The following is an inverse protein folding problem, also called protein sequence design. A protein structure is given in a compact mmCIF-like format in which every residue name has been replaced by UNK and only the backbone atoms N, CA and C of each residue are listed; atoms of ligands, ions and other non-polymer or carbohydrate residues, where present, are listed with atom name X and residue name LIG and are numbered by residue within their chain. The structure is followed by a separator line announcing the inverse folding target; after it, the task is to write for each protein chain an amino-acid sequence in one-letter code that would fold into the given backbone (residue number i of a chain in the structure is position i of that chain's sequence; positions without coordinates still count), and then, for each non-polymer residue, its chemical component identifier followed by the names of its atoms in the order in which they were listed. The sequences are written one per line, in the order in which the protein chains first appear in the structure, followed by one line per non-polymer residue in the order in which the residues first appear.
data_IF_234414470791
#
_entry.id   IF_234414470791
#
_cell.length_a   1.000
_cell.length_b   1.000
_cell.length_c   1.000
_cell.angle_alpha   90.00
_cell.angle_beta   90.00
_cell.angle_gamma   90.00
#
_symmetry.space_group_name_H-M   'P 1'
#
loop_
_entity.id
_entity.type
_entity.pdbx_description
1 polymer ?
#
# COMPACT_ATOMS: atom_id res chain seq x y z
N UNK A 1 20.15 -0.19 -51.78
CA UNK A 1 19.37 1.31 -51.33
C UNK A 1 18.28 1.07 -50.91
N UNK A 2 16.93 0.68 -52.45
CA UNK A 2 15.89 -0.09 -52.12
C UNK A 2 15.50 -1.17 -51.15
N UNK A 3 16.53 -2.47 -51.42
CA UNK A 3 16.32 -3.32 -50.71
C UNK A 3 16.96 -3.40 -49.49
N UNK A 4 17.95 -2.57 -49.13
CA UNK A 4 18.28 -2.36 -47.75
C UNK A 4 17.63 -1.44 -46.62
N UNK A 5 17.22 -0.99 -46.57
CA UNK A 5 15.73 -0.43 -45.88
C UNK A 5 15.53 -1.17 -45.12
N UNK A 6 15.32 -1.01 -43.40
CA UNK A 6 14.40 -1.48 -42.51
C UNK A 6 13.09 -0.79 -42.75
N UNK A 7 12.90 0.04 -43.09
CA UNK A 7 11.64 0.28 -43.37
C UNK A 7 10.90 -0.11 -44.51
N UNK A 8 9.52 -0.51 -44.12
CA UNK A 8 8.60 -0.91 -45.14
C UNK A 8 8.24 0.09 -46.03
N UNK A 9 8.55 0.12 -47.70
CA UNK A 9 8.24 1.30 -48.75
C UNK A 9 7.29 0.49 -50.16
N UNK A 10 6.47 1.31 -50.28
CA UNK A 10 5.43 1.33 -51.33
C UNK A 10 5.46 2.72 -52.24
N UNK A 11 5.23 2.32 -53.79
CA UNK A 11 4.59 3.42 -54.61
C UNK A 11 3.16 2.75 -54.58
N UNK A 12 2.20 3.99 -54.59
CA UNK A 12 1.02 3.78 -54.69
C UNK A 12 0.28 4.66 -55.66
N UNK A 13 -0.56 4.02 -55.93
CA UNK A 13 -1.67 4.80 -57.61
C UNK A 13 -2.90 5.49 -56.38
N UNK A 14 -2.97 6.47 -56.59
CA UNK A 14 -4.83 7.14 -56.03
C UNK A 14 -5.35 6.70 -56.66
N UNK A 15 -6.40 6.08 -56.41
CA UNK A 15 -7.86 5.67 -57.16
C UNK A 15 -8.68 7.06 -56.34
N UNK A 16 -9.01 7.58 -57.14
CA UNK A 16 -10.20 8.62 -56.95
C UNK A 16 -11.64 8.30 -58.06
N UNK A 17 -12.69 8.58 -56.68
CA UNK A 17 -14.56 8.81 -57.75
C UNK A 17 -14.41 9.72 -58.58
N UNK A 18 -15.55 9.53 -59.11
CA UNK A 18 -16.50 10.80 -60.35
C UNK A 18 -16.07 12.44 -59.33
N UNK A 19 -16.41 12.29 -58.56
CA UNK A 19 -16.71 13.41 -57.19
C UNK A 19 -14.82 13.82 -56.57
N UNK A 20 -13.72 13.34 -57.20
CA UNK A 20 -12.74 13.47 -56.87
C UNK A 20 -12.26 13.20 -55.46
N UNK A 21 -13.42 11.89 -54.58
CA UNK A 21 -12.77 11.47 -53.55
C UNK A 21 -12.24 10.12 -53.52
N UNK A 22 -10.91 9.75 -52.92
CA UNK A 22 -10.05 8.76 -53.27
C UNK A 22 -10.98 7.26 -52.10
N UNK A 23 -10.91 6.52 -53.45
CA UNK A 23 -11.35 5.39 -52.92
C UNK A 23 -10.71 4.16 -52.71
N UNK A 24 -9.71 4.06 -53.47
CA UNK A 24 -8.95 3.10 -53.19
C UNK A 24 -7.16 3.26 -53.45
N UNK A 25 -6.25 2.27 -53.92
CA UNK A 25 -5.05 2.70 -54.31
C UNK A 25 -4.66 1.47 -54.66
N UNK A 26 -4.21 1.57 -55.93
CA UNK A 26 -3.03 0.57 -56.61
C UNK A 26 -1.60 0.52 -56.45
N UNK A 27 -0.87 -0.85 -55.74
CA UNK A 27 0.85 -1.18 -55.30
C UNK A 27 1.18 -1.24 -56.59
N UNK A 28 2.04 0.18 -56.70
CA UNK A 28 2.91 0.07 -58.18
C UNK A 28 4.26 -0.61 -58.29
N UNK A 29 4.72 -0.26 -56.55
CA UNK A 29 5.81 -1.07 -56.21
C UNK A 29 5.84 -1.08 -54.93
N UNK A 30 6.64 -2.10 -54.17
CA UNK A 30 6.64 -2.69 -53.09
C UNK A 30 8.50 -3.06 -52.60
N UNK A 31 8.84 -2.50 -52.06
CA UNK A 31 10.45 -3.40 -50.72
C UNK A 31 9.83 -4.96 -50.56
N UNK A 32 11.07 -5.84 -49.99
CA UNK A 32 10.78 -6.73 -49.35
C UNK A 32 10.19 -6.89 -48.18
N UNK A 33 10.53 -5.67 -47.51
CA UNK A 33 10.40 -5.62 -46.21
C UNK A 33 8.61 -5.14 -45.92
N UNK A 34 7.87 -4.70 -47.17
CA UNK A 34 6.71 -4.45 -47.23
C UNK A 34 5.86 -5.40 -46.71
N UNK A 35 6.30 -6.50 -47.51
CA UNK A 35 5.62 -7.98 -47.56
C UNK A 35 5.43 -8.39 -46.10
N UNK A 36 6.51 -8.74 -45.03
CA UNK A 36 7.08 -9.08 -43.99
C UNK A 36 6.65 -7.99 -42.79
N UNK A 37 6.07 -6.68 -42.99
CA UNK A 37 5.73 -5.92 -42.09
C UNK A 37 4.09 -6.10 -42.31
N UNK A 38 3.66 -5.87 -43.62
CA UNK A 38 1.71 -6.20 -43.94
C UNK A 38 1.48 -7.19 -43.65
N UNK A 39 2.07 -8.33 -43.78
CA UNK A 39 1.84 -9.74 -44.20
C UNK A 39 1.35 -10.02 -46.04
N UNK A 40 0.92 -8.90 -46.45
CA UNK A 40 0.56 -8.68 -47.84
C UNK A 40 1.48 -9.37 -49.11
N UNK A 41 1.19 -10.62 -49.76
CA UNK A 41 2.02 -11.21 -50.47
C UNK A 41 1.55 -10.84 -51.85
N UNK A 42 2.16 -10.43 -52.80
CA UNK A 42 2.20 -9.99 -54.46
C UNK A 42 1.38 -9.16 -54.55
N UNK A 43 1.38 -8.12 -53.71
CA UNK A 43 0.67 -7.14 -53.89
C UNK A 43 0.84 -5.45 -55.36
N UNK A 44 1.81 -6.02 -55.65
CA UNK A 44 2.51 -4.75 -56.83
C UNK A 44 1.18 -5.51 -58.23
N UNK A 45 0.59 -4.35 -58.68
CA UNK A 45 -0.75 -4.24 -59.22
C UNK A 45 -2.19 -4.64 -58.75
N UNK A 46 -2.32 -4.63 -57.13
CA UNK A 46 -3.02 -4.82 -56.94
C UNK A 46 -3.54 -3.81 -56.32
N UNK A 47 -5.00 -3.55 -55.83
CA UNK A 47 -5.67 -2.65 -55.15
C UNK A 47 -5.40 -2.84 -54.08
N UNK A 48 -5.64 -1.67 -52.55
CA UNK A 48 -5.72 -2.14 -51.41
C UNK A 48 -6.74 -2.73 -50.97
N UNK A 49 -7.76 -2.67 -51.33
CA UNK A 49 -9.54 -3.36 -51.41
C UNK A 49 -9.59 -5.31 -52.18
N UNK A 50 -8.54 -4.98 -53.11
CA UNK A 50 -8.51 -6.28 -53.40
C UNK A 50 -7.87 -7.21 -52.46
N UNK A 51 -6.77 -6.98 -51.62
CA UNK A 51 -6.30 -7.58 -50.98
C UNK A 51 -6.57 -7.60 -49.69
N UNK A 52 -7.12 -6.48 -49.32
CA UNK A 52 -7.70 -6.39 -47.74
C UNK A 52 -9.45 -5.32 -47.84
N UNK A 53 -10.30 -6.11 -48.35
CA UNK A 53 -11.83 -5.59 -48.70
C UNK A 53 -12.23 -4.81 -47.18
N UNK A 54 -11.73 -5.35 -46.27
CA UNK A 54 -12.41 -4.66 -44.94
C UNK A 54 -11.01 -3.30 -44.93
N UNK A 55 -10.07 -2.44 -45.42
CA UNK A 55 -9.29 -1.84 -44.91
C UNK A 55 -10.35 -0.58 -44.85
N UNK A 56 -9.42 -0.21 -43.62
CA UNK A 56 -9.57 1.56 -42.92
C UNK A 56 -9.52 2.60 -43.88
N UNK A 57 -11.46 3.44 -44.05
CA UNK A 57 -11.24 4.34 -45.07
C UNK A 57 -9.91 5.51 -44.59
N UNK A 58 -9.58 5.93 -43.35
CA UNK A 58 -8.58 6.53 -43.02
C UNK A 58 -7.55 6.93 -44.09
N UNK A 59 -6.95 5.62 -44.63
CA UNK A 59 -5.60 5.47 -45.35
C UNK A 59 -5.70 5.94 -46.84
N UNK A 60 -7.24 5.57 -47.45
CA UNK A 60 -7.44 6.34 -48.82
C UNK A 60 -7.49 7.69 -48.48
N UNK A 61 -7.85 8.30 -47.33
CA UNK A 61 -8.60 9.67 -47.24
C UNK A 61 -6.97 10.35 -47.19
N UNK A 62 -5.85 9.70 -46.33
CA UNK A 62 -4.69 10.10 -45.85
C UNK A 62 -3.46 10.16 -47.15
N UNK A 63 -4.14 8.98 -47.69
CA UNK A 63 -2.92 9.04 -49.28
C UNK A 63 -3.46 10.12 -49.87
N UNK A 64 -4.90 10.10 -49.97
CA UNK A 64 -5.57 10.98 -51.38
C UNK A 64 -5.58 12.69 -50.91
N UNK A 65 -5.38 12.75 -49.71
CA UNK A 65 -4.88 14.38 -49.36
C UNK A 65 -3.37 14.62 -49.92
N UNK A 66 -2.76 13.62 -49.56
CA UNK A 66 -1.23 13.63 -49.51
C UNK A 66 -0.92 13.84 -51.34
N UNK A 67 -1.50 13.11 -52.75
CA UNK A 67 -2.02 12.96 -53.74
C UNK A 67 -2.25 14.27 -54.59
N UNK A 68 -3.18 14.58 -54.04
CA UNK A 68 -3.87 15.98 -54.20
C UNK A 68 -3.55 17.44 -53.64
N UNK A 69 -2.70 17.33 -52.48
CA UNK A 69 -1.68 18.49 -52.02
C UNK A 69 -0.38 18.58 -52.55
N UNK A 70 -0.03 17.65 -52.55
CA UNK A 70 1.58 17.52 -52.55
C UNK A 70 2.16 17.66 -51.28
N UNK A 71 1.40 17.54 -49.92
CA UNK A 71 1.90 18.37 -48.82
C UNK A 71 2.04 16.42 -48.29
N UNK A 72 3.88 16.44 -47.92
CA UNK A 72 3.97 14.95 -47.25
C UNK A 72 3.18 14.91 -45.68
N UNK A 73 2.84 14.08 -45.03
CA UNK A 73 2.25 13.86 -44.01
C UNK A 73 3.14 12.70 -43.42
N UNK A 74 2.89 12.57 -41.94
CA UNK A 74 3.69 11.84 -40.65
C UNK A 74 2.24 11.55 -39.87
N UNK A 75 2.35 9.75 -39.89
CA UNK A 75 1.32 9.81 -38.62
C UNK A 75 1.36 8.42 -38.24
N UNK A 76 0.98 8.20 -37.02
CA UNK A 76 0.93 7.05 -36.25
C UNK A 76 -0.52 6.64 -35.99
N UNK A 77 -0.99 5.02 -36.68
CA UNK A 77 -2.29 4.83 -37.06
C UNK A 77 -2.20 3.18 -37.24
N UNK A 78 -3.43 2.80 -36.43
CA UNK A 78 -3.34 1.38 -36.13
C UNK A 78 -4.42 0.92 -37.52
N UNK A 79 -4.08 -0.50 -37.82
CA UNK A 79 -5.09 -0.83 -39.10
C UNK A 79 -5.67 -2.37 -37.87
N UNK A 80 -6.68 -2.04 -37.87
CA UNK A 80 -7.58 -2.89 -37.43
C UNK A 80 -7.71 -4.36 -37.74
N UNK A 81 -7.65 -4.38 -39.28
CA UNK A 81 -8.15 -5.39 -40.03
C UNK A 81 -6.90 -6.24 -40.09
N UNK A 82 -5.86 -5.29 -39.88
CA UNK A 82 -4.35 -6.35 -40.09
C UNK A 82 -4.14 -6.72 -38.59
N UNK A 83 -4.48 -5.94 -37.67
CA UNK A 83 -4.08 -6.50 -35.86
C UNK A 83 -2.52 -5.32 -35.89
N UNK A 84 -2.21 -4.40 -36.54
CA UNK A 84 -1.07 -3.57 -36.54
C UNK A 84 -1.17 -2.44 -36.30
N UNK A 85 -0.08 -2.21 -35.81
CA UNK A 85 0.24 -0.59 -36.25
C UNK A 85 1.48 -0.05 -36.97
N UNK A 86 0.91 1.47 -37.33
CA UNK A 86 2.30 1.46 -38.37
C UNK A 86 2.74 3.15 -38.03
N UNK A 87 3.98 3.32 -37.79
CA UNK A 87 4.07 4.59 -38.35
C UNK A 87 4.50 4.63 -39.60
N UNK A 88 3.91 5.92 -40.19
CA UNK A 88 3.80 6.21 -41.47
C UNK A 88 4.56 7.39 -41.95
N UNK A 89 5.21 7.92 -42.80
CA UNK A 89 5.51 8.84 -43.75
C UNK A 89 5.01 8.64 -45.00
N UNK A 90 4.40 9.41 -45.48
CA UNK A 90 3.94 9.79 -46.93
C UNK A 90 3.87 11.01 -47.53
N UNK A 91 4.39 10.89 -49.07
CA UNK A 91 4.74 11.96 -49.95
C UNK A 91 4.33 11.84 -51.38
N UNK A 92 4.20 12.99 -52.22
CA UNK A 92 3.89 12.69 -53.46
C UNK A 92 4.63 12.42 -54.39
N UNK A 93 4.95 11.19 -54.76
CA UNK A 93 6.06 10.95 -55.85
C UNK A 93 5.43 11.32 -57.45
N UNK A 94 6.47 11.51 -58.23
CA UNK A 94 6.19 12.21 -59.33
C UNK A 94 5.56 13.90 -59.72
N UNK A 95 5.71 13.99 -61.01
CA UNK A 95 4.74 15.44 -61.37
C UNK A 95 3.89 15.98 -60.14
N UNK A 96 3.36 17.07 -60.90
CA UNK A 96 2.55 18.11 -60.59
C UNK A 96 0.87 17.19 -60.26
N UNK A 97 0.89 16.91 -61.60
CA UNK A 97 -0.48 16.30 -62.31
C UNK A 97 -0.59 14.54 -61.95
N UNK A 98 0.56 14.11 -61.40
CA UNK A 98 0.84 12.42 -60.33
C UNK A 98 -0.18 12.29 -59.53
N UNK A 99 -0.89 11.20 -59.79
CA UNK A 99 -1.91 10.91 -58.28
C UNK A 99 -0.82 10.01 -57.36
N UNK A 100 0.42 9.75 -57.80
CA UNK A 100 1.44 8.75 -57.03
C UNK A 100 1.60 9.28 -55.28
N UNK A 101 2.15 8.29 -54.65
CA UNK A 101 2.25 8.57 -53.40
C UNK A 101 3.04 7.45 -52.88
N UNK A 102 4.12 7.95 -52.81
CA UNK A 102 5.79 6.80 -51.61
C UNK A 102 5.56 6.81 -50.38
N UNK A 103 5.28 6.06 -49.92
CA UNK A 103 5.01 5.62 -48.47
C UNK A 103 6.15 4.99 -47.85
N UNK A 104 6.85 5.36 -46.64
CA UNK A 104 7.51 4.99 -45.90
C UNK A 104 6.89 4.50 -44.73
N UNK A 105 7.20 2.98 -44.23
CA UNK A 105 5.95 2.56 -42.68
C UNK A 105 7.16 2.09 -42.03
N UNK A 106 6.83 1.93 -40.70
CA UNK A 106 7.16 0.81 -39.89
C UNK A 106 6.13 -0.10 -38.67
N UNK A 107 5.91 -1.11 -38.72
CA UNK A 107 5.42 -1.84 -37.58
C UNK A 107 5.58 -1.63 -36.64
N UNK A 108 5.30 -0.97 -35.54
CA UNK A 108 5.48 -0.52 -34.29
C UNK A 108 4.76 -1.40 -33.23
N UNK A 109 3.80 -2.13 -33.68
CA UNK A 109 2.80 -2.99 -32.65
C UNK A 109 3.39 -3.44 -31.46
N UNK A 110 4.78 -4.56 -31.88
CA UNK A 110 5.30 -4.81 -30.49
C UNK A 110 5.82 -3.53 -29.56
N UNK A 111 6.43 -2.53 -30.03
CA UNK A 111 6.89 -1.63 -28.84
C UNK A 111 4.99 -0.91 -28.05
N UNK A 112 4.28 -0.84 -28.82
CA UNK A 112 2.73 -0.43 -28.72
C UNK A 112 2.55 -1.36 -27.71
N UNK A 113 2.68 -2.41 -27.73
CA UNK A 113 1.91 -3.44 -27.16
C UNK A 113 2.83 -3.98 -25.82
N UNK A 114 4.15 -3.68 -25.91
CA UNK A 114 4.79 -3.91 -24.61
C UNK A 114 4.67 -2.14 -23.79
N UNK A 115 4.46 -1.52 -24.37
CA UNK A 115 4.22 0.38 -23.82
C UNK A 115 3.14 0.01 -23.05
N UNK A 116 2.03 -0.86 -23.67
CA UNK A 116 0.69 -1.00 -23.08
C UNK A 116 0.29 -1.96 -21.59
N UNK A 117 1.33 -2.86 -22.45
CA UNK A 117 1.49 -3.96 -20.88
C UNK A 117 2.04 -3.87 -19.66
N UNK A 118 3.30 -3.00 -19.63
CA UNK A 118 4.08 -1.77 -18.85
C UNK A 118 3.06 -1.36 -18.02
N UNK A 119 2.64 -0.36 -18.73
CA UNK A 119 1.66 0.81 -18.42
C UNK A 119 0.12 -0.02 -17.81
N UNK A 120 -0.13 -1.11 -18.31
CA UNK A 120 -1.42 -2.28 -17.51
C UNK A 120 -0.68 -2.59 -16.32
N UNK A 121 0.43 -2.90 -16.02
CA UNK A 121 0.97 -3.64 -14.88
C UNK A 121 1.46 -2.61 -13.65
N UNK A 122 1.61 -1.38 -14.41
CA UNK A 122 2.06 -0.30 -13.55
C UNK A 122 0.81 0.27 -12.44
N UNK A 123 -0.23 0.40 -13.09
CA UNK A 123 -1.68 1.32 -12.96
C UNK A 123 -2.02 -0.17 -12.20
N UNK A 124 -2.33 -1.34 -12.71
CA UNK A 124 -2.42 -2.62 -11.65
C UNK A 124 -1.68 -2.56 -10.38
N UNK A 125 -0.70 -2.37 -10.08
CA UNK A 125 0.02 -2.44 -8.93
C UNK A 125 0.01 -1.57 -8.37
N UNK A 126 -0.67 0.13 -8.94
CA UNK A 126 -0.68 1.30 -7.44
C UNK A 126 -2.18 0.87 -7.46
N UNK A 127 -3.14 0.59 -8.31
CA UNK A 127 -4.64 0.10 -7.92
C UNK A 127 -4.45 -0.90 -6.09
N UNK A 128 -3.74 -1.68 -6.17
CA UNK A 128 -3.49 -2.69 -5.30
C UNK A 128 -3.41 -2.24 -4.40
N UNK A 129 -2.18 -1.29 -4.32
CA UNK A 129 -1.49 -0.72 -3.46
C UNK A 129 -2.11 0.24 -2.55
N UNK A 130 -2.83 1.19 -3.17
CA UNK A 130 -3.39 2.15 -2.97
C UNK A 130 -4.85 1.93 -2.30
N UNK A 131 -5.45 0.94 -2.55
CA UNK A 131 -6.18 -0.29 -2.09
C UNK A 131 -5.83 -0.87 -0.85
N UNK A 132 -4.75 -0.90 -0.54
CA UNK A 132 -4.70 -1.97 0.83
C UNK A 132 -4.42 -0.86 1.84
N UNK A 133 -5.18 -1.61 2.97
CA UNK A 133 -4.95 -0.98 4.27
C UNK A 133 -3.55 -0.85 4.77
N UNK A 134 -2.96 -1.77 4.21
CA UNK A 134 -1.37 -1.59 5.06
C UNK A 134 -0.41 -0.34 3.94
N UNK A 135 0.31 0.20 5.02
CA UNK A 135 1.39 1.24 3.94
C UNK A 135 2.19 0.16 2.92
N UNK A 136 2.45 0.77 2.11
CA UNK A 136 2.93 -0.20 0.95
C UNK A 136 4.43 1.21 0.75
N UNK A 137 5.35 0.55 0.45
CA UNK A 137 6.73 1.75 0.27
C UNK A 137 7.30 0.63 -0.49
N UNK A 138 8.70 1.49 -1.21
CA UNK A 138 9.98 0.80 -2.04
C UNK A 138 10.90 2.07 -1.78
N UNK A 139 11.89 1.30 -1.46
CA UNK A 139 12.89 1.87 -0.41
C UNK A 139 14.24 1.90 -1.92
N UNK A 140 15.00 3.03 -1.96
CA UNK A 140 16.12 2.81 -3.44
C UNK A 140 17.42 2.02 -2.51
N UNK A 141 18.26 1.68 -3.20
CA UNK A 141 19.29 0.93 -3.08
C UNK A 141 20.30 1.56 -1.99
N UNK A 142 20.44 2.90 -1.47
CA UNK A 142 21.21 3.29 -0.51
C UNK A 142 21.07 3.26 0.69
N UNK A 143 21.91 3.15 2.11
CA UNK A 143 22.22 2.98 2.72
C UNK A 143 21.45 4.04 4.24
N UNK A 144 21.12 5.20 3.56
CA UNK A 144 20.36 5.86 4.61
C UNK A 144 19.09 5.93 4.02
N UNK A 145 17.96 4.72 3.86
CA UNK A 145 16.50 4.33 3.10
C UNK A 145 16.36 5.56 2.78
N UNK A 146 16.20 5.57 1.35
CA UNK A 146 15.11 7.03 0.91
C UNK A 146 14.01 6.16 0.38
N UNK A 147 13.07 6.86 0.38
CA UNK A 147 11.49 5.92 -0.10
C UNK A 147 11.54 6.65 -1.58
N UNK A 148 11.10 5.84 -2.31
CA UNK A 148 11.09 5.85 -3.85
C UNK A 148 9.51 6.09 -4.15
N UNK A 149 8.94 5.38 -3.55
CA UNK A 149 7.18 5.11 -3.30
C UNK A 149 6.68 5.06 -2.02
N UNK A 150 5.55 5.19 -1.60
CA UNK A 150 4.53 5.11 -1.10
C UNK A 150 3.07 5.10 -1.87
N UNK A 151 2.12 4.57 -0.99
CA UNK A 151 1.10 4.36 -1.44
C UNK A 151 0.14 5.56 -0.69
N UNK A 152 -1.06 5.30 -1.42
CA UNK A 152 -1.96 6.36 -0.74
C UNK A 152 -2.10 6.32 0.36
N UNK A 153 -2.91 5.19 1.16
CA UNK A 153 -2.84 4.78 2.61
C UNK A 153 -1.97 5.44 3.53
N UNK A 154 -0.53 5.57 3.05
CA UNK A 154 0.24 6.22 3.82
C UNK A 154 0.27 7.86 3.88
N UNK A 155 -0.21 8.43 2.42
CA UNK A 155 -0.51 10.14 2.77
C UNK A 155 -1.16 10.14 3.36
N UNK A 156 -2.25 9.77 2.96
CA UNK A 156 -4.20 10.08 4.31
C UNK A 156 -3.33 9.56 5.74
N UNK A 157 -2.74 9.24 6.02
CA UNK A 157 -2.41 8.37 7.12
C UNK A 157 -1.57 9.65 7.86
N UNK A 158 -0.40 9.96 7.40
CA UNK A 158 0.73 11.21 7.75
C UNK A 158 0.21 12.70 7.27
N UNK A 159 -0.65 12.65 6.34
CA UNK A 159 -1.05 14.17 5.72
C UNK A 159 -0.26 14.53 4.78
N UNK A 160 0.98 13.81 4.46
CA UNK A 160 2.23 14.08 3.73
C UNK A 160 1.43 14.32 1.96
N UNK A 161 1.90 15.46 1.19
CA UNK A 161 2.14 15.39 -0.04
C UNK A 161 2.78 14.14 -0.32
N UNK A 162 2.82 14.01 -1.77
CA UNK A 162 3.73 13.03 -2.73
C UNK A 162 5.22 13.43 -2.22
N UNK A 163 5.39 14.18 -2.63
CA UNK A 163 6.57 15.25 -2.69
C UNK A 163 7.29 15.55 -0.92
N UNK A 164 7.11 15.60 -0.21
CA UNK A 164 7.19 15.46 1.01
C UNK A 164 7.51 14.06 1.56
N UNK A 165 6.66 12.99 1.07
CA UNK A 165 6.68 11.61 1.44
C UNK A 165 7.81 10.90 0.73
N UNK A 166 8.78 11.19 -0.18
CA UNK A 166 9.77 11.16 -0.83
C UNK A 166 11.11 10.92 -0.32
N UNK A 167 12.21 10.67 0.04
CA UNK A 167 13.91 10.50 0.24
C UNK A 167 13.06 9.85 1.56
N UNK A 168 13.95 10.67 2.70
CA UNK A 168 14.50 10.74 4.17
C UNK A 168 12.73 11.33 4.69
N UNK A 169 11.69 11.02 3.90
CA UNK A 169 10.40 11.65 4.35
C UNK A 169 9.75 11.25 5.68
N UNK A 170 10.17 10.24 6.34
CA UNK A 170 10.14 9.81 7.36
C UNK A 170 10.76 10.27 9.10
N UNK A 171 11.55 11.50 8.40
CA UNK A 171 12.07 12.32 9.23
C UNK A 171 11.32 12.85 9.34
N UNK A 172 10.66 13.24 10.85
CA UNK A 172 9.83 14.05 11.30
C UNK A 172 8.43 13.25 11.57
N UNK A 173 7.77 12.17 10.66
CA UNK A 173 7.09 11.15 10.88
C UNK A 173 7.43 10.13 11.77
N UNK A 174 8.14 9.31 11.74
CA UNK A 174 8.45 8.60 13.08
C UNK A 174 9.67 9.31 14.27
N UNK A 175 9.13 9.24 15.16
CA UNK A 175 9.41 9.47 16.20
C UNK A 175 10.72 9.81 16.40
N UNK A 176 11.55 10.79 17.03
CA UNK A 176 13.20 11.08 17.15
C UNK A 176 13.36 10.05 17.80
N UNK A 177 13.27 9.22 19.17
CA UNK A 177 13.52 8.53 19.62
C UNK A 177 13.50 6.74 18.78
N UNK A 178 12.42 6.76 18.28
CA UNK A 178 12.91 5.60 17.59
C UNK A 178 13.81 5.41 16.39
N UNK A 179 14.41 7.01 15.89
CA UNK A 179 14.75 6.34 14.83
C UNK A 179 15.98 5.69 14.54
N UNK A 180 17.11 5.69 15.75
CA UNK A 180 18.22 4.74 16.48
C UNK A 180 17.64 2.94 16.05
N UNK A 181 16.09 2.89 16.34
CA UNK A 181 15.72 1.33 16.45
C UNK A 181 15.70 1.31 14.92
N UNK A 182 15.26 2.06 14.14
CA UNK A 182 14.83 2.24 12.58
C UNK A 182 16.42 1.60 12.12
N UNK A 183 17.15 2.23 12.60
CA UNK A 183 18.50 2.34 11.96
C UNK A 183 19.17 0.91 12.44
N UNK A 184 18.87 0.62 13.65
CA UNK A 184 19.56 -0.63 14.07
C UNK A 184 19.11 -2.04 13.33
N UNK A 185 18.00 -2.06 12.82
CA UNK A 185 17.31 -2.98 12.05
C UNK A 185 17.53 -3.16 10.52
N UNK A 186 17.38 -1.69 9.61
CA UNK A 186 17.62 -1.28 8.81
C UNK A 186 19.31 -1.65 8.07
N UNK A 187 20.34 -1.31 9.15
CA UNK A 187 21.60 -0.94 8.51
C UNK A 187 21.80 -2.39 8.27
N UNK A 188 21.88 -3.59 9.81
CA UNK A 188 22.19 -4.94 8.96
C UNK A 188 21.81 -5.74 8.19
N UNK A 189 20.67 -5.27 7.74
CA UNK A 189 19.89 -6.06 6.51
C UNK A 189 20.22 -5.39 5.33
N UNK A 190 20.44 -4.20 5.10
CA UNK A 190 21.06 -3.83 3.72
C UNK A 190 22.78 -4.07 3.64
N UNK A 191 23.25 -3.95 4.44
CA UNK A 191 24.76 -4.61 4.22
C UNK A 191 24.46 -6.27 3.98
N UNK A 192 23.60 -7.10 4.48
CA UNK A 192 23.97 -8.27 4.40
C UNK A 192 22.78 -8.89 2.78
N UNK A 193 22.04 -7.70 2.82
CA UNK A 193 20.82 -7.91 1.73
C UNK A 193 19.73 -8.69 2.14
N UNK A 194 19.40 -8.63 3.14
CA UNK A 194 18.23 -9.71 3.85
C UNK A 194 17.03 -9.06 4.48
N UNK A 195 15.89 -9.86 4.17
CA UNK A 195 14.60 -8.90 4.61
C UNK A 195 14.67 -8.86 6.04
N UNK A 196 13.88 -7.45 6.76
CA UNK A 196 13.93 -6.95 8.00
C UNK A 196 12.70 -6.73 8.34
N UNK A 197 12.74 -6.86 9.50
CA UNK A 197 11.18 -6.53 10.42
C UNK A 197 11.59 -5.25 11.73
N UNK A 198 10.67 -4.34 11.20
CA UNK A 198 10.86 -3.23 12.44
C UNK A 198 9.91 -3.34 13.56
N UNK A 199 10.00 -4.11 14.31
CA UNK A 199 8.46 -4.66 15.40
C UNK A 199 7.84 -3.84 15.77
N UNK A 200 8.28 -2.46 16.13
CA UNK A 200 7.35 -0.93 16.52
C UNK A 200 7.97 -0.04 16.30
N UNK A 201 7.56 0.71 15.74
CA UNK A 201 8.28 2.40 15.90
C UNK A 201 7.08 3.05 15.98
N UNK A 202 7.01 4.23 16.10
CA UNK A 202 6.01 5.36 16.54
C UNK A 202 5.75 6.80 14.63
N UNK A 203 4.74 6.21 15.00
CA UNK A 203 4.56 6.86 13.24
C UNK A 203 3.46 7.72 13.89
N UNK A 204 3.63 9.08 12.87
CA UNK A 204 2.69 10.36 13.22
C UNK A 204 2.00 10.27 12.20
N UNK A 205 0.84 10.81 12.56
CA UNK A 205 -0.75 10.76 12.16
C UNK A 205 -0.58 12.17 11.90
N UNK A 206 -1.50 12.77 10.51
CA UNK A 206 -2.00 13.93 10.41
C UNK A 206 -2.31 14.81 11.17
N UNK A 207 -3.11 14.51 12.24
CA UNK A 207 -3.39 15.68 13.70
C UNK A 207 -2.46 15.15 14.73
N UNK A 208 -1.23 14.88 14.53
CA UNK A 208 -0.07 14.88 15.40
C UNK A 208 0.16 13.99 16.35
N UNK A 209 -1.13 12.49 16.25
CA UNK A 209 -1.01 11.69 17.33
C UNK A 209 0.31 10.82 16.59
N UNK A 210 0.87 10.09 17.52
CA UNK A 210 1.49 8.76 17.66
C UNK A 210 0.99 7.35 17.57
N UNK A 211 1.25 6.68 16.51
CA UNK A 211 0.56 5.24 16.90
C UNK A 211 1.80 4.37 16.50
N UNK A 212 1.49 3.13 17.33
CA UNK A 212 3.02 1.94 17.05
C UNK A 212 2.68 1.31 15.06
N UNK A 213 4.13 1.06 14.61
CA UNK A 213 3.75 0.64 13.07
C UNK A 213 4.44 -0.45 13.08
N UNK A 214 4.56 -1.34 12.82
CA UNK A 214 5.15 -2.37 12.33
C UNK A 214 5.78 -2.01 10.68
N UNK A 215 7.41 -2.43 10.13
CA UNK A 215 7.81 -2.27 9.19
C UNK A 215 8.46 -3.45 8.72
N UNK A 216 8.09 -3.84 7.57
CA UNK A 216 8.40 -4.95 7.12
C UNK A 216 8.91 -4.78 5.38
N UNK A 217 10.36 -5.09 5.19
CA UNK A 217 11.51 -4.93 4.38
C UNK A 217 11.65 -5.94 3.37
N UNK A 218 11.26 -6.50 2.16
CA UNK A 218 12.16 -7.22 1.55
C UNK A 218 13.49 -6.87 0.19
N UNK A 219 14.25 -7.14 0.13
CA UNK A 219 15.04 -6.61 -1.00
C UNK A 219 14.72 -7.03 -2.24
N UNK A 220 15.02 -6.66 -3.08
CA UNK A 220 14.77 -6.21 -5.08
C UNK A 220 16.12 -6.43 -5.25
N UNK A 221 16.07 -6.68 -6.64
CA UNK A 221 16.91 -7.15 -7.82
C UNK A 221 15.86 -6.88 -8.82
N UNK A 222 17.19 -6.49 -9.73
CA UNK A 222 17.07 -6.45 -11.00
C UNK A 222 17.39 -7.46 -12.14
N UNK A 223 16.71 -7.80 -13.06
CA UNK A 223 16.80 -9.22 -13.95
C UNK A 223 18.28 -9.06 -14.26
N UNK A 224 19.43 -8.52 -14.03
CA UNK A 224 20.61 -8.81 -13.63
C UNK A 224 20.86 -9.11 -12.50
N UNK A 225 20.10 -9.08 -11.72
CA UNK A 225 20.98 -10.00 -10.28
C UNK A 225 21.07 -8.60 -9.26
N UNK A 226 21.55 -7.31 -10.33
CA UNK A 226 21.41 -6.32 -8.68
C UNK A 226 20.60 -5.82 -8.05
N UNK A 227 21.08 -5.33 -7.00
CA UNK A 227 20.38 -5.19 -5.89
C UNK A 227 19.61 -3.78 -5.81
N UNK A 228 18.36 -3.67 -5.65
CA UNK A 228 17.40 -2.51 -6.01
C UNK A 228 16.37 -1.77 -4.92
N UNK A 229 17.14 -2.00 -4.00
CA UNK A 229 16.59 -1.45 -2.64
C UNK A 229 15.65 -2.54 -2.23
N UNK A 230 14.38 -1.88 -1.32
CA UNK A 230 13.81 -2.36 -0.65
C UNK A 230 12.08 -2.34 -1.19
N UNK A 231 10.69 -3.50 -1.43
CA UNK A 231 9.69 -3.54 -1.53
C UNK A 231 9.25 -4.09 -0.12
N UNK A 232 8.70 -3.38 0.79
CA UNK A 232 7.84 -3.34 2.03
C UNK A 232 6.60 -3.03 2.40
N UNK A 233 6.37 -3.61 3.54
CA UNK A 233 4.81 -2.96 3.89
C UNK A 233 4.65 -2.49 5.24
N UNK A 234 4.07 -1.40 5.65
CA UNK A 234 3.90 -1.07 7.30
C UNK A 234 2.45 -1.34 7.61
N UNK A 235 2.39 -1.96 8.98
CA UNK A 235 1.09 -2.22 9.56
C UNK A 235 0.74 -1.38 10.68
N UNK A 236 -0.41 -0.84 11.24
CA UNK A 236 -0.64 -0.36 12.47
C UNK A 236 -0.66 -1.60 13.25
N UNK A 237 0.37 -1.42 14.57
CA UNK A 237 0.17 -2.34 15.27
C UNK A 237 -0.26 -1.93 17.12
N UNK A 238 -0.73 -1.00 16.94
CA UNK A 238 -0.76 0.28 17.98
C UNK A 238 -1.88 -0.66 19.24
N UNK A 239 -2.53 -1.46 18.91
CA UNK A 239 -3.64 -2.09 19.66
C UNK A 239 -2.86 -3.26 20.52
N UNK A 240 -1.99 -3.72 19.35
CA UNK A 240 -1.39 -5.41 20.14
C UNK A 240 -0.56 -4.82 20.91
N UNK A 241 0.19 -3.29 20.25
CA UNK A 241 1.44 -3.19 21.24
C UNK A 241 0.61 -2.86 22.54
N UNK A 242 -0.01 -1.72 22.47
CA UNK A 242 -0.83 -1.25 24.25
C UNK A 242 -1.57 -2.72 24.81
N UNK A 243 -1.81 -3.42 24.06
CA UNK A 243 -2.22 -5.16 24.52
C UNK A 243 -1.06 -5.35 24.93
N UNK A 244 -0.02 -5.45 24.65
CA UNK A 244 1.53 -6.11 24.92
C UNK A 244 2.09 -5.18 26.44
N UNK A 245 1.95 -3.71 26.60
CA UNK A 245 2.50 -3.02 26.80
C UNK A 245 1.80 -2.34 28.25
N UNK A 246 0.62 -2.82 28.32
CA UNK A 246 -0.42 -2.13 29.38
C UNK A 246 0.22 -3.21 30.75
N UNK A 247 1.38 -4.11 30.32
CA UNK A 247 1.36 -5.21 31.49
C UNK A 247 2.75 -4.15 31.97
N UNK A 248 3.10 -3.47 32.00
CA UNK A 248 3.93 -2.61 33.11
C UNK A 248 3.88 -1.47 33.75
N UNK A 249 2.45 -0.84 33.16
CA UNK A 249 2.62 0.31 33.71
C UNK A 249 1.64 0.54 35.00
N UNK A 250 1.61 -0.89 35.66
CA UNK A 250 1.42 -0.58 37.43
C UNK A 250 2.70 -0.38 37.84
N UNK A 251 3.83 -0.88 37.68
CA UNK A 251 4.95 -0.08 38.57
C UNK A 251 5.04 0.91 38.72
N UNK A 252 4.92 2.12 38.12
CA UNK A 252 5.73 3.71 38.15
C UNK A 252 5.28 4.51 39.14
N UNK A 253 4.66 4.30 40.30
CA UNK A 253 3.69 4.82 41.19
C UNK A 253 4.18 4.11 42.46
N UNK A 254 5.38 4.32 43.21
CA UNK A 254 5.27 3.46 43.81
C UNK A 254 5.48 3.76 45.74
N UNK A 255 4.27 4.91 45.70
CA UNK A 255 4.10 5.13 47.84
C UNK A 255 3.09 4.26 48.68
N UNK A 256 3.16 2.74 47.83
CA UNK A 256 2.05 2.17 48.00
C UNK A 256 2.45 0.47 47.85
N UNK A 257 3.59 0.09 47.90
CA UNK A 257 3.96 -1.60 48.68
C UNK A 257 4.95 -1.58 49.12
N UNK A 258 4.78 -2.88 50.19
CA UNK A 258 5.95 -3.00 51.15
C UNK A 258 6.10 -4.24 50.88
N UNK A 259 7.89 -4.56 50.41
CA UNK A 259 8.15 -5.87 50.28
C UNK A 259 7.70 -6.88 50.70
N UNK A 260 7.02 -8.35 50.06
CA UNK A 260 6.98 -9.68 50.35
C UNK A 260 7.97 -10.42 49.83
N UNK A 261 7.98 -11.83 50.41
CA UNK A 261 9.07 -12.76 49.34
C UNK A 261 8.09 -13.88 48.97
N UNK A 262 8.38 -14.80 47.96
CA UNK A 262 7.61 -16.32 47.57
C UNK A 262 8.59 -16.87 46.44
N UNK A 263 8.53 -18.39 46.25
CA UNK A 263 9.25 -18.91 45.41
C UNK A 263 9.02 -19.90 44.60
N UNK A 264 7.84 -19.58 43.64
CA UNK A 264 7.00 -19.72 42.69
C UNK A 264 7.24 -18.87 41.31
N UNK A 265 6.86 -18.99 40.07
CA UNK A 265 7.07 -18.78 39.21
C UNK A 265 6.32 -17.88 38.80
N UNK A 266 6.45 -16.77 38.44
CA UNK A 266 5.34 -15.82 37.74
C UNK A 266 5.17 -15.36 36.56
N UNK A 267 4.46 -14.91 35.67
CA UNK A 267 4.34 -13.85 34.28
C UNK A 267 2.67 -13.36 34.28
N UNK A 268 2.77 -12.13 34.71
CA UNK A 268 2.36 -10.72 34.27
C UNK A 268 0.71 -10.58 33.46
N UNK A 269 -0.17 -11.76 34.11
CA UNK A 269 -1.49 -12.35 33.50
C UNK A 269 -2.33 -12.36 34.64
N UNK A 270 -1.28 -12.61 35.84
CA UNK A 270 -2.20 -13.18 36.66
C UNK A 270 -3.64 -13.07 37.32
N UNK A 271 -4.71 -13.84 36.83
CA UNK A 271 -5.10 -15.06 37.23
C UNK A 271 -5.09 -15.61 38.02
N UNK A 272 -4.08 -15.76 38.38
CA UNK A 272 -3.94 -17.16 39.31
C UNK A 272 -3.46 -16.05 41.09
N UNK A 273 -3.08 -15.31 41.77
CA UNK A 273 -3.72 -15.07 42.57
C UNK A 273 -5.38 -15.09 42.80
N UNK A 274 -5.87 -15.17 41.94
CA UNK A 274 -7.37 -15.06 41.96
C UNK A 274 -7.90 -16.65 42.34
N UNK A 275 -7.54 -17.26 41.27
CA UNK A 275 -7.88 -18.69 41.51
C UNK A 275 -7.05 -19.12 43.09
N UNK A 276 -5.70 -18.85 43.23
CA UNK A 276 -5.59 -19.29 44.66
C UNK A 276 -6.25 -18.99 45.61
N UNK A 277 -7.13 -17.93 45.66
CA UNK A 277 -7.57 -17.36 46.85
C UNK A 277 -9.07 -18.26 47.05
N UNK A 278 -9.95 -18.26 45.62
CA UNK A 278 -10.53 -18.93 45.20
C UNK A 278 -10.95 -20.55 45.93
N UNK A 279 -9.38 -20.99 45.53
CA UNK A 279 -9.19 -22.45 46.11
C UNK A 279 -8.80 -22.51 47.75
N UNK A 280 -8.72 -21.33 48.42
CA UNK A 280 -7.87 -21.56 49.52
C UNK A 280 -6.56 -22.21 49.58
N UNK A 281 -5.54 -21.81 48.46
CA UNK A 281 -4.04 -21.70 48.77
C UNK A 281 -3.34 -20.87 48.70
N UNK A 282 -2.17 -20.79 49.67
CA UNK A 282 -1.56 -19.81 49.45
C UNK A 282 -0.51 -19.32 48.40
N UNK A 283 0.03 -18.28 48.14
CA UNK A 283 0.58 -17.86 47.12
C UNK A 283 0.96 -15.96 46.93
N UNK A 284 1.96 -15.39 46.98
CA UNK A 284 2.29 -13.66 46.92
C UNK A 284 2.99 -13.38 45.42
N UNK A 285 2.22 -11.98 45.26
CA UNK A 285 2.23 -11.51 44.34
C UNK A 285 2.86 -10.58 44.71
N UNK A 286 3.98 -9.25 43.77
CA UNK A 286 5.12 -8.85 44.00
C UNK A 286 4.45 -7.50 43.26
N UNK A 287 4.02 -7.61 42.19
CA UNK A 287 3.87 -6.82 40.63
C UNK A 287 3.07 -5.17 40.95
N UNK A 288 1.93 -5.16 41.88
CA UNK A 288 1.08 -3.82 42.33
C UNK A 288 1.23 -2.93 43.16
N UNK A 289 1.41 -2.28 42.74
CA UNK A 289 1.06 -0.94 44.23
C UNK A 289 -0.14 -1.13 45.10
N UNK A 290 -0.12 -1.81 46.47
CA UNK A 290 -0.66 -2.20 47.31
C UNK A 290 -1.65 -3.35 47.49
N UNK A 291 -1.78 -3.97 48.68
CA UNK A 291 -2.91 -4.83 48.86
C UNK A 291 -4.75 -4.58 48.82
N UNK A 292 -5.04 -5.15 47.76
CA UNK A 292 -6.17 -4.64 47.15
C UNK A 292 -7.61 -5.38 48.52
N UNK A 293 -6.99 -6.15 49.34
CA UNK A 293 -7.58 -6.41 50.51
C UNK A 293 -7.46 -5.71 51.76
N UNK A 294 -6.78 -4.60 51.62
CA UNK A 294 -6.75 -4.08 52.73
C UNK A 294 -7.66 -3.26 53.19
N UNK A 295 -8.55 -3.44 53.81
CA UNK A 295 -9.83 -2.87 54.44
C UNK A 295 -10.09 -1.60 54.61
N UNK A 296 -8.67 -1.47 55.56
CA UNK A 296 -8.61 -0.07 55.68
C UNK A 296 -8.25 1.21 55.01
N UNK A 297 -8.35 1.12 53.53
CA UNK A 297 -8.86 1.85 52.19
C UNK A 297 -9.67 1.62 51.81
N UNK A 298 -10.40 3.19 51.72
CA UNK A 298 -11.49 2.63 50.76
C UNK A 298 -11.76 3.47 49.16
N UNK A 299 -12.08 2.81 48.69
CA UNK A 299 -12.32 3.09 46.72
C UNK A 299 -10.94 2.94 46.05
N UNK A 300 -10.15 1.32 46.88
CA UNK A 300 -9.23 0.58 46.05
C UNK A 300 -9.82 0.34 44.26
N UNK A 301 -9.07 0.51 43.12
CA UNK A 301 -9.49 -0.11 42.32
C UNK A 301 -7.63 -0.52 41.73
N UNK A 302 -7.35 -1.55 40.86
CA UNK A 302 -6.71 -2.23 40.22
C UNK A 302 -7.20 -2.37 38.67
N UNK A 303 -6.26 -1.81 37.65
CA UNK A 303 -6.48 -2.25 36.53
C UNK A 303 -6.19 -3.99 35.83
N UNK A 304 -7.36 -4.03 35.40
CA UNK A 304 -7.54 -5.24 34.23
C UNK A 304 -6.89 -5.13 33.20
N UNK A 305 -6.35 -5.58 32.30
CA UNK A 305 -5.99 -5.91 30.65
C UNK A 305 -6.96 -7.51 30.53
N UNK A 306 -7.56 -7.82 29.39
CA UNK A 306 -7.93 -9.06 29.28
C UNK A 306 -7.41 -9.24 28.06
N UNK A 307 -7.44 -10.39 27.70
CA UNK A 307 -6.79 -10.66 26.30
C UNK A 307 -7.69 -10.37 24.70
N UNK A 308 -8.80 -10.68 25.48
CA UNK A 308 -9.57 -10.27 24.27
C UNK A 308 -9.19 -8.88 23.68
N UNK A 309 -9.33 -8.78 22.25
CA UNK A 309 -9.37 -7.70 21.46
C UNK A 309 -10.24 -6.57 21.97
N UNK A 310 -9.57 -5.31 22.72
CA UNK A 310 -10.62 -4.28 22.88
C UNK A 310 -11.39 -4.06 24.52
N UNK A 311 -11.22 -5.57 25.30
CA UNK A 311 -11.64 -5.82 26.50
C UNK A 311 -10.15 -4.71 27.63
N UNK A 312 -11.01 -4.04 28.39
CA UNK A 312 -10.42 -3.17 29.43
C UNK A 312 -10.90 -3.17 30.96
N UNK A 313 -11.01 -3.02 31.51
CA UNK A 313 -11.42 -3.58 33.01
C UNK A 313 -10.72 -3.21 34.23
N UNK A 314 -11.67 -2.79 35.39
CA UNK A 314 -10.95 -2.70 36.59
C UNK A 314 -11.32 -3.57 37.75
N UNK A 315 -10.73 -4.15 38.82
CA UNK A 315 -10.99 -4.71 40.25
C UNK A 315 -11.37 -3.40 41.21
N UNK A 316 -12.47 -3.38 41.74
CA UNK A 316 -12.25 -2.46 43.02
C UNK A 316 -12.83 -3.07 44.38
N UNK A 317 -12.71 -3.05 45.32
CA UNK A 317 -12.93 -3.80 46.76
C UNK A 317 -14.09 -4.43 46.78
N UNK A 318 -15.33 -4.15 45.71
CA UNK A 318 -16.56 -5.04 45.66
C UNK A 318 -16.84 -5.78 44.18
N UNK A 319 -16.00 -5.26 43.36
CA UNK A 319 -16.97 -5.50 42.08
C UNK A 319 -15.74 -5.51 40.74
N UNK A 320 -15.55 -6.73 39.70
CA UNK A 320 -14.47 -6.84 38.91
C UNK A 320 -15.84 -6.15 37.73
N UNK A 321 -15.35 -5.02 36.69
CA UNK A 321 -15.83 -4.86 35.65
C UNK A 321 -15.02 -4.72 34.38
N UNK A 322 -15.55 -5.02 33.86
CA UNK A 322 -14.77 -4.86 32.09
C UNK A 322 -15.83 -4.38 31.21
N UNK A 323 -15.08 -3.53 30.05
CA UNK A 323 -16.14 -3.14 28.69
C UNK A 323 -15.42 -3.35 28.14
N UNK A 324 -15.95 -3.23 26.36
CA UNK A 324 -15.05 -3.54 25.42
C UNK A 324 -15.02 -2.10 24.52
N UNK A 325 -14.09 -1.52 24.23
CA UNK A 325 -13.91 0.16 23.49
C UNK A 325 -14.52 -0.39 21.97
N UNK A 326 -14.58 -1.27 21.44
CA UNK A 326 -15.39 -1.10 20.23
C UNK A 326 -16.60 -1.89 20.00
N UNK A 327 -17.10 -2.54 21.17
CA UNK A 327 -18.49 -2.73 21.01
C UNK A 327 -19.28 -2.21 22.29
N UNK A 328 -20.60 -2.28 22.08
CA UNK A 328 -21.36 -2.11 23.50
C UNK A 328 -21.83 -2.38 24.54
N UNK A 329 -20.71 -3.55 25.08
CA UNK A 329 -20.66 -4.29 25.58
C UNK A 329 -20.14 -4.18 27.10
N UNK A 330 -20.76 -4.75 28.13
CA UNK A 330 -19.66 -4.21 29.47
C UNK A 330 -20.63 -5.38 30.58
N UNK A 331 -19.49 -5.55 31.29
CA UNK A 331 -19.51 -7.06 32.52
C UNK A 331 -19.09 -6.51 33.81
N UNK A 332 -20.27 -6.39 34.81
CA UNK A 332 -19.90 -6.00 35.94
C UNK A 332 -20.11 -7.51 37.00
N UNK A 333 -19.30 -7.85 37.99
CA UNK A 333 -19.50 -9.42 38.39
C UNK A 333 -19.11 -9.07 39.74
N UNK A 334 -19.42 -9.40 41.07
CA UNK A 334 -18.72 -9.10 42.63
C UNK A 334 -17.40 -9.91 42.89
N UNK A 335 -16.92 -9.61 43.54
CA UNK A 335 -15.67 -10.34 43.44
C UNK A 335 -15.79 -11.23 45.04
N UNK A 336 -16.34 -10.69 46.13
CA UNK A 336 -17.12 -11.75 46.79
C UNK A 336 -18.25 -11.71 46.87
N UNK A 337 -18.34 -12.50 47.95
CA UNK A 337 -19.67 -13.38 48.65
C UNK A 337 -20.07 -12.38 49.50
N UNK A 338 -21.47 -11.99 49.66
CA UNK A 338 -21.85 -11.75 50.50
C UNK A 338 -22.22 -10.27 50.15
N UNK A 339 -22.41 -9.77 49.10
CA UNK A 339 -22.49 -8.44 48.47
C UNK A 339 -23.95 -7.64 48.39
N UNK A 340 -24.35 -6.38 48.79
CA UNK A 340 -25.51 -6.57 48.91
C UNK A 340 -26.10 -6.51 47.60
N UNK A 341 -27.68 -7.48 47.23
CA UNK A 341 -28.04 -7.75 46.34
C UNK A 341 -28.72 -5.91 45.32
N UNK A 342 -28.14 -5.59 44.45
CA UNK A 342 -28.21 -3.80 44.34
C UNK A 342 -29.45 -3.90 42.82
N UNK A 343 -30.04 -3.08 43.31
CA UNK A 343 -31.33 -2.75 42.17
C UNK A 343 -30.37 -2.30 40.89
N UNK A 344 -31.39 -2.49 39.91
CA UNK A 344 -31.10 -2.13 38.80
C UNK A 344 -30.43 -0.78 38.76
N UNK A 345 -30.92 0.24 39.18
CA UNK A 345 -30.51 1.61 38.90
C UNK A 345 -29.33 1.83 39.73
N UNK A 346 -29.02 1.25 40.61
CA UNK A 346 -27.83 0.89 41.55
C UNK A 346 -26.60 0.07 40.92
N UNK A 347 -27.10 -0.64 40.22
CA UNK A 347 -26.35 -1.60 39.47
C UNK A 347 -25.88 -0.55 38.22
N UNK A 348 -26.57 -0.18 37.48
CA UNK A 348 -26.36 0.90 36.60
C UNK A 348 -25.11 2.49 37.09
N UNK A 349 -25.37 2.69 38.13
CA UNK A 349 -24.60 3.38 38.82
C UNK A 349 -23.22 3.31 39.03
N UNK A 350 -23.00 1.90 39.10
CA UNK A 350 -22.02 1.37 39.96
C UNK A 350 -20.69 1.20 38.49
N UNK A 351 -21.92 0.53 37.67
CA UNK A 351 -21.17 0.44 36.13
C UNK A 351 -20.36 2.01 35.79
N UNK A 352 -21.97 2.73 35.81
CA UNK A 352 -20.88 4.42 35.11
C UNK A 352 -20.22 4.70 36.16
N UNK A 353 -19.74 4.79 37.19
CA UNK A 353 -18.54 4.94 37.79
C UNK A 353 -17.74 4.67 37.63
N UNK A 354 -17.37 2.67 37.17
CA UNK A 354 -16.36 1.93 36.94
C UNK A 354 -15.95 2.23 35.54
N UNK A 355 -16.89 1.80 34.70
CA UNK A 355 -16.83 3.19 33.25
C UNK A 355 -15.86 3.80 32.97
N UNK A 356 -15.97 4.87 33.76
CA UNK A 356 -15.56 5.90 33.86
C UNK A 356 -13.85 5.78 34.31
N UNK A 357 -13.94 5.53 35.41
CA UNK A 357 -12.93 5.55 35.59
C UNK A 357 -11.70 4.22 35.17
N UNK A 358 -12.48 2.67 34.37
CA UNK A 358 -11.60 1.86 33.21
C UNK A 358 -11.29 3.51 32.32
N UNK A 359 -12.21 3.96 31.90
CA UNK A 359 -11.73 4.43 30.44
C UNK A 359 -10.05 5.79 31.43
N UNK A 360 -10.50 6.20 31.87
CA UNK A 360 -9.58 7.21 32.71
C UNK A 360 -8.09 6.56 32.70
N UNK A 361 -7.92 5.32 33.50
CA UNK A 361 -6.86 4.81 33.48
C UNK A 361 -6.58 3.93 32.35
N UNK A 362 -7.35 3.82 31.35
CA UNK A 362 -6.79 3.28 30.01
C UNK A 362 -6.50 4.22 29.48
N UNK A 363 -6.94 5.52 29.04
CA UNK A 363 -6.25 6.16 28.53
C UNK A 363 -5.15 7.14 28.78
N UNK A 364 -5.12 7.52 30.39
CA UNK A 364 -3.99 7.71 30.76
C UNK A 364 -2.53 6.39 30.47
N UNK A 365 -2.75 5.30 30.53
CA UNK A 365 -1.81 4.23 30.71
C UNK A 365 -1.38 4.57 28.56
N UNK A 366 -2.31 4.63 28.06
CA UNK A 366 -2.37 4.85 26.58
C UNK A 366 -1.31 6.20 26.10
N UNK A 367 -1.96 6.83 26.89
CA UNK A 367 -0.91 8.35 26.34
C UNK A 367 0.75 8.43 27.48
N UNK A 368 0.87 7.65 28.45
CA UNK A 368 2.31 7.30 29.10
C UNK A 368 2.71 6.32 27.88
N UNK A 369 2.18 5.31 27.73
CA UNK A 369 3.44 4.53 26.66
C UNK A 369 3.51 5.24 25.31
N UNK A 370 3.08 5.80 24.73
CA UNK A 370 3.07 6.25 23.50
C UNK A 370 4.37 7.94 23.84
N UNK A 371 4.06 8.66 25.06
CA UNK A 371 4.63 9.81 25.38
C UNK A 371 5.60 9.62 26.53
N UNK A 372 5.99 8.72 27.57
CA UNK A 372 6.75 8.72 28.36
C UNK A 372 8.06 8.34 28.01
N UNK A 373 9.48 9.11 28.25
CA UNK A 373 10.50 8.76 27.76
C UNK A 373 11.62 7.58 28.82
#
# INVERSE_FOLDING_TARGET
LFQSMDQGFCVLEMIFDETNRPVDYRFLEINPVFEKQTGLKDATGKTARELVPELEPHWFERYGRVALTGKAERFVERSDTMGRWFEVYAYKSGGTESKNVAVLFTDITEQKEKDQHIRESEERFRALADESPMFVFIIDPNPLAPVAYWNKTWLQYTGQTVNEALGRAWDGIIHPDDIAVVMEYYGPAFEKRQPYLIPSVRVKRYDGQYRWHAFKGNPRYLPNGEFNGYVGVGFDVHEQRLAEEHVPLLFYAPNLITPQKRTETVSQIDVLPTIAGMLQMPYTNSTLGRDVLDTAKKENAAFIIYHAPGWIGVVNDDYFYRKNIRIKKDELVPVRNGLPVLTQTQTDSVKDKMSTLTSALYETARWMLVNNK
#
